data_IF_955120425467
#
_entry.id   IF_955120425467
#
_cell.length_a   1.000
_cell.length_b   1.000
_cell.length_c   1.000
_cell.angle_alpha   90.00
_cell.angle_beta   90.00
_cell.angle_gamma   90.00
#
_symmetry.space_group_name_H-M   'P 1'
#
loop_
_entity.id
_entity.type
_entity.pdbx_description
1 polymer ?
#
# COMPACT_ATOMS: atom_id res chain seq x y z
N UNK A 1 2.53 -10.87 9.94
CA UNK A 1 3.96 -11.56 9.43
C UNK A 1 4.77 -12.57 9.89
N UNK A 2 4.10 -13.28 11.43
CA UNK A 2 4.58 -14.39 11.85
C UNK A 2 3.64 -15.48 11.68
N UNK A 3 2.36 -15.41 10.98
CA UNK A 3 1.46 -16.39 11.60
C UNK A 3 1.63 -17.42 10.84
N UNK A 4 3.03 -18.28 10.08
CA UNK A 4 3.57 -19.11 9.75
C UNK A 4 4.89 -19.75 10.87
N UNK A 5 4.93 -18.72 12.30
CA UNK A 5 5.68 -19.57 13.05
C UNK A 5 4.76 -19.79 14.09
N UNK A 6 4.91 -20.69 15.06
CA UNK A 6 4.60 -21.15 16.14
C UNK A 6 4.13 -20.23 17.05
N UNK A 7 3.03 -19.96 17.49
CA UNK A 7 2.39 -18.89 18.45
C UNK A 7 2.73 -17.54 17.72
N UNK A 8 2.94 -17.32 16.36
CA UNK A 8 2.76 -15.92 16.24
C UNK A 8 4.40 -16.04 16.10
N UNK A 9 5.05 -16.12 16.15
CA UNK A 9 6.85 -16.03 16.96
C UNK A 9 6.82 -15.46 18.01
N UNK A 10 5.82 -15.55 18.84
CA UNK A 10 5.72 -14.96 20.65
C UNK A 10 7.00 -15.62 21.26
N UNK A 11 7.31 -16.70 21.15
CA UNK A 11 8.37 -16.81 21.98
C UNK A 11 9.50 -16.85 21.82
N UNK A 12 9.87 -16.36 20.22
CA UNK A 12 10.87 -16.39 19.31
C UNK A 12 11.45 -14.86 19.85
N UNK A 13 10.68 -13.75 19.68
CA UNK A 13 10.56 -12.54 19.63
C UNK A 13 11.23 -12.08 21.19
N UNK A 14 9.82 -12.86 22.14
CA UNK A 14 10.62 -12.72 22.98
C UNK A 14 11.85 -12.72 23.67
N UNK A 15 12.56 -14.17 23.47
CA UNK A 15 13.51 -14.58 23.77
C UNK A 15 14.60 -13.83 23.03
N UNK A 16 14.74 -13.22 22.01
CA UNK A 16 15.46 -12.44 21.32
C UNK A 16 15.31 -10.84 21.79
N UNK A 17 14.44 -10.51 21.94
CA UNK A 17 14.51 -9.11 22.50
C UNK A 17 14.81 -8.94 23.92
N UNK A 18 14.89 -9.80 25.14
CA UNK A 18 15.33 -10.37 26.13
C UNK A 18 16.29 -10.45 26.43
N UNK A 19 16.98 -11.17 25.11
CA UNK A 19 18.91 -11.59 25.32
C UNK A 19 19.59 -10.20 24.73
N UNK A 20 19.02 -9.37 23.84
CA UNK A 20 18.99 -7.79 23.45
C UNK A 20 19.39 -7.24 24.35
N UNK A 21 18.22 -6.98 24.91
CA UNK A 21 18.18 -5.99 26.13
C UNK A 21 19.06 -6.43 27.12
N UNK A 22 19.41 -7.72 27.75
CA UNK A 22 20.40 -7.91 28.77
C UNK A 22 21.98 -7.92 28.13
N UNK A 23 22.46 -7.64 26.33
CA UNK A 23 23.50 -7.80 26.20
C UNK A 23 24.19 -6.87 26.54
N UNK A 24 25.85 -7.19 26.91
CA UNK A 24 26.87 -6.02 27.47
C UNK A 24 27.08 -5.17 26.35
N UNK A 25 27.34 -5.34 25.15
CA UNK A 25 27.40 -4.15 24.28
C UNK A 25 26.40 -3.89 23.46
N UNK A 26 25.40 -3.78 23.60
CA UNK A 26 23.56 -3.52 22.85
C UNK A 26 23.00 -3.05 23.42
N UNK A 27 22.56 -1.54 22.81
CA UNK A 27 21.10 -1.04 23.37
C UNK A 27 20.57 -0.90 22.67
N UNK A 28 19.54 -1.35 23.31
CA UNK A 28 17.85 -1.37 22.69
C UNK A 28 17.45 0.22 22.87
N UNK A 29 17.27 1.09 21.26
CA UNK A 29 16.83 2.37 21.12
C UNK A 29 16.02 2.64 20.11
N UNK A 30 15.58 3.75 19.99
CA UNK A 30 14.54 3.93 19.12
C UNK A 30 15.54 5.32 18.16
N UNK A 31 15.06 4.91 16.82
CA UNK A 31 15.45 6.34 15.71
C UNK A 31 15.80 8.05 16.73
N UNK A 32 14.52 8.20 17.37
CA UNK A 32 14.49 9.48 17.72
C UNK A 32 15.02 9.77 18.81
N UNK A 33 16.09 9.00 19.57
CA UNK A 33 16.70 8.44 20.53
C UNK A 33 17.99 8.67 20.04
N UNK A 34 18.66 8.17 19.17
CA UNK A 34 19.86 8.20 18.87
C UNK A 34 19.74 9.43 18.02
N UNK A 35 18.83 10.20 17.66
CA UNK A 35 19.02 11.84 16.86
C UNK A 35 19.10 12.89 18.22
N UNK A 36 18.37 12.75 18.90
CA UNK A 36 18.76 13.13 20.46
C UNK A 36 19.57 12.98 21.28
N UNK A 37 20.83 11.79 21.07
CA UNK A 37 21.81 11.84 21.28
C UNK A 37 22.99 12.31 20.31
N UNK A 38 22.65 13.23 19.14
CA UNK A 38 23.62 13.95 18.41
C UNK A 38 23.64 12.81 17.48
N UNK A 39 23.59 11.60 17.19
CA UNK A 39 24.18 10.87 16.03
C UNK A 39 23.81 11.41 14.62
N UNK A 40 25.25 11.46 14.03
CA UNK A 40 24.81 12.67 12.68
C UNK A 40 24.95 11.47 11.47
N UNK A 41 23.94 11.13 10.88
CA UNK A 41 23.26 10.40 9.65
C UNK A 41 24.42 10.90 8.62
N UNK A 42 24.98 9.88 8.15
CA UNK A 42 26.24 9.51 7.11
C UNK A 42 24.87 10.20 5.97
N UNK A 43 25.70 11.00 4.64
CA UNK A 43 25.03 11.76 3.59
C UNK A 43 24.95 10.71 2.75
N UNK A 44 23.78 10.62 2.26
CA UNK A 44 23.23 9.90 1.40
C UNK A 44 23.52 10.55 -0.02
N UNK A 45 24.20 10.65 -1.12
CA UNK A 45 24.02 11.73 -1.77
C UNK A 45 23.04 11.50 -2.89
N UNK A 46 22.34 10.23 -3.17
CA UNK A 46 21.40 9.93 -3.68
C UNK A 46 20.00 8.67 -3.65
N UNK A 47 19.24 8.77 -3.70
CA UNK A 47 18.57 7.76 -3.30
C UNK A 47 17.52 7.52 -4.43
N UNK A 48 17.68 6.20 -5.34
CA UNK A 48 17.05 5.35 -6.72
C UNK A 48 15.68 5.09 -6.41
N UNK A 49 15.01 5.48 -7.21
CA UNK A 49 13.58 5.01 -6.83
C UNK A 49 13.57 3.31 -7.11
N UNK A 50 12.77 2.63 -6.09
CA UNK A 50 12.48 1.61 -6.23
C UNK A 50 11.68 0.97 -4.56
N UNK A 51 11.86 -0.41 -4.41
CA UNK A 51 10.93 -0.55 -3.28
C UNK A 51 12.15 -1.89 -2.97
N UNK A 52 11.52 -2.22 -1.65
CA UNK A 52 12.32 -3.47 -0.91
C UNK A 52 12.01 -4.92 -1.65
N UNK A 53 10.87 -5.12 -2.53
CA UNK A 53 10.70 -5.78 -3.27
C UNK A 53 11.13 -5.87 -4.96
N UNK A 54 12.45 -6.62 -5.25
CA UNK A 54 13.00 -6.81 -6.27
C UNK A 54 13.84 -5.48 -6.47
N UNK A 55 13.84 -4.08 -5.69
CA UNK A 55 14.55 -3.11 -6.40
C UNK A 55 13.74 -2.57 -7.12
N UNK A 56 12.51 -2.62 -7.55
CA UNK A 56 11.73 -1.94 -8.30
C UNK A 56 10.30 -1.86 -7.96
N UNK A 57 9.57 -1.38 -9.20
CA UNK A 57 7.94 -0.19 -8.56
C UNK A 57 6.79 -1.20 -9.15
N UNK A 58 7.70 -2.87 -9.94
CA UNK A 58 6.89 -3.58 -10.32
C UNK A 58 6.08 -4.24 -9.71
N UNK A 59 6.00 -4.15 -8.63
CA UNK A 59 4.70 -4.64 -7.39
C UNK A 59 3.47 -3.79 -7.87
N UNK A 60 3.40 -2.78 -7.68
CA UNK A 60 2.15 -2.11 -7.80
C UNK A 60 1.92 -0.81 -9.69
N UNK A 61 3.00 -1.36 -10.45
CA UNK A 61 3.04 -0.99 -11.68
C UNK A 61 3.49 -1.78 -12.64
N UNK A 62 3.32 -1.06 -14.20
CA UNK A 62 3.58 -2.18 -15.11
C UNK A 62 3.14 -3.48 -15.99
N UNK A 63 1.91 -3.56 -14.99
CA UNK A 63 1.01 -4.52 -15.33
C UNK A 63 -0.07 -3.71 -16.38
N UNK A 64 -1.03 -4.61 -17.36
CA UNK A 64 -1.86 -4.08 -17.77
C UNK A 64 -3.25 -3.65 -16.85
N UNK A 65 -3.46 -4.07 -16.02
CA UNK A 65 -4.36 -4.39 -15.05
C UNK A 65 -4.32 -3.07 -14.04
N UNK A 66 -2.94 -3.13 -13.63
CA UNK A 66 -2.37 -2.01 -12.35
C UNK A 66 -2.50 -0.69 -13.23
N UNK A 67 -1.96 -0.59 -14.29
CA UNK A 67 -2.13 0.33 -14.73
C UNK A 67 -3.20 1.14 -15.28
N UNK A 68 -3.62 0.35 -15.65
CA UNK A 68 -5.83 0.71 -15.88
C UNK A 68 -6.07 1.07 -14.83
N UNK A 69 -5.96 0.76 -13.42
CA UNK A 69 -6.14 0.96 -11.80
C UNK A 69 -5.78 2.38 -11.67
N UNK A 70 -4.24 2.53 -12.08
CA UNK A 70 -3.46 3.98 -11.86
C UNK A 70 -4.46 4.96 -12.87
N UNK A 71 -4.68 4.77 -13.96
CA UNK A 71 -5.59 5.96 -14.61
C UNK A 71 -7.15 6.60 -14.21
N UNK A 72 -7.54 4.77 -13.85
CA UNK A 72 -8.74 5.12 -13.11
C UNK A 72 -8.88 6.03 -11.66
N UNK A 73 -7.31 5.69 -11.00
CA UNK A 73 -6.95 6.85 -9.71
C UNK A 73 -6.91 8.10 -9.96
N UNK A 74 -6.26 8.53 -11.17
CA UNK A 74 -5.74 9.56 -11.57
C UNK A 74 -6.98 10.82 -12.12
N UNK A 75 -7.84 9.43 -13.09
CA UNK A 75 -9.25 10.79 -13.38
C UNK A 75 -9.93 11.30 -11.94
N UNK A 76 -10.20 10.40 -10.90
CA UNK A 76 -10.35 10.54 -9.55
C UNK A 76 -9.81 11.31 -8.82
N UNK A 77 -8.83 11.86 -8.99
CA UNK A 77 -7.88 12.97 -8.23
C UNK A 77 -7.99 13.64 -9.15
N UNK A 78 -8.37 14.58 -10.29
CA UNK A 78 -7.99 15.64 -11.35
C UNK A 78 -9.47 15.88 -10.80
N UNK A 79 -10.76 14.61 -10.74
CA UNK A 79 -12.05 15.38 -10.63
C UNK A 79 -11.77 15.85 -8.92
N UNK A 80 -11.25 15.49 -8.17
CA UNK A 80 -11.20 15.78 -6.53
C UNK A 80 -10.43 17.08 -6.82
N UNK A 81 -9.42 17.42 -7.36
CA UNK A 81 -8.90 18.53 -7.20
C UNK A 81 -9.66 19.96 -7.89
N UNK A 82 -10.19 19.62 -8.98
CA UNK A 82 -11.37 20.47 -9.57
C UNK A 82 -12.41 20.60 -8.24
N UNK A 83 -12.95 19.71 -7.81
CA UNK A 83 -13.86 20.23 -7.16
C UNK A 83 -13.41 20.57 -5.78
N UNK A 84 -12.20 20.42 -5.02
CA UNK A 84 -11.55 20.92 -3.73
C UNK A 84 -11.17 22.26 -4.12
N UNK A 85 -11.12 22.75 -5.37
CA UNK A 85 -10.79 24.39 -5.11
C UNK A 85 -11.88 25.82 -5.01
N UNK A 86 -13.07 25.08 -5.34
CA UNK A 86 -14.12 25.64 -5.01
C UNK A 86 -15.06 25.30 -3.57
N UNK A 87 -14.32 24.35 -3.28
CA UNK A 87 -15.01 24.03 -2.18
C UNK A 87 -14.44 24.84 -0.66
N UNK A 88 -15.82 25.35 0.07
CA UNK A 88 -15.10 26.21 0.98
C UNK A 88 -15.73 25.70 2.22
N UNK A 89 -16.43 24.23 2.63
CA UNK A 89 -16.73 24.01 3.82
C UNK A 89 -15.58 22.54 4.55
N UNK A 90 -15.13 23.11 4.98
CA UNK A 90 -14.05 22.43 5.32
C UNK A 90 -14.67 20.78 6.24
N UNK A 91 -15.72 20.54 6.21
CA UNK A 91 -16.36 19.35 7.00
C UNK A 91 -15.95 18.26 5.86
N UNK A 92 -16.65 19.04 4.51
CA UNK A 92 -17.06 18.24 3.39
C UNK A 92 -15.68 18.19 2.50
N UNK A 93 -14.45 18.94 2.58
CA UNK A 93 -13.16 18.94 1.76
C UNK A 93 -12.39 17.62 3.22
N UNK A 94 -12.47 17.41 4.22
CA UNK A 94 -11.80 16.42 5.10
C UNK A 94 -12.37 14.88 4.86
N UNK A 95 -13.67 14.98 4.53
CA UNK A 95 -14.62 13.84 3.78
C UNK A 95 -14.34 13.37 2.66
N UNK A 96 -13.73 14.59 1.86
CA UNK A 96 -13.41 13.90 0.43
C UNK A 96 -11.82 13.28 0.82
N UNK A 97 -10.93 14.24 1.07
CA UNK A 97 -9.75 13.77 1.18
C UNK A 97 -9.22 12.69 2.14
N UNK A 98 -10.26 12.19 3.09
CA UNK A 98 -10.10 10.77 3.80
C UNK A 98 -10.76 9.67 3.03
N UNK A 99 -11.34 10.06 1.88
CA UNK A 99 -11.94 8.65 0.78
C UNK A 99 -10.94 8.58 -0.06
N UNK A 100 -10.15 9.82 -0.83
CA UNK A 100 -8.94 9.60 -1.52
C UNK A 100 -7.72 8.90 -1.56
N UNK A 101 -7.34 9.39 0.14
CA UNK A 101 -6.48 8.59 0.37
C UNK A 101 -7.05 6.96 0.74
N UNK A 102 -8.04 6.18 0.72
CA UNK A 102 -8.81 5.05 0.68
C UNK A 102 -9.06 4.75 -0.69
N UNK A 103 -8.42 5.22 -1.67
CA UNK A 103 -8.53 4.86 -2.84
C UNK A 103 -6.69 4.89 -3.52
N UNK A 104 -5.95 5.57 -2.89
CA UNK A 104 -4.42 5.54 -2.58
C UNK A 104 -3.71 4.70 -1.97
N UNK A 105 -4.74 3.54 -1.80
CA UNK A 105 -3.98 2.67 -0.93
C UNK A 105 -2.90 1.49 -1.53
N UNK A 106 -2.28 1.06 -1.37
CA UNK A 106 -1.01 0.62 -2.36
C UNK A 106 -1.38 -0.77 -2.19
N UNK A 107 -1.98 -1.30 -1.50
CA UNK A 107 -2.76 -2.80 -0.84
C UNK A 107 -3.60 -3.45 -2.49
N UNK A 108 -4.30 -1.96 -3.38
CA UNK A 108 -5.20 -2.44 -4.46
C UNK A 108 -4.46 -3.01 -5.39
N UNK A 109 -3.11 -1.99 -5.61
CA UNK A 109 -1.96 -2.51 -6.51
C UNK A 109 -1.38 -3.43 -6.52
N UNK A 110 -1.20 -4.26 -5.36
CA UNK A 110 -0.71 -5.27 -4.84
C UNK A 110 -1.41 -6.41 -5.70
N UNK A 111 -2.95 -6.46 -5.38
CA UNK A 111 -4.03 -7.40 -5.89
C UNK A 111 -3.39 -7.85 -7.47
N UNK A 112 -3.96 -6.84 -8.09
CA UNK A 112 -4.13 -6.65 -9.97
C UNK A 112 -3.09 -7.60 -10.18
N UNK A 113 -3.38 -7.98 -11.30
CA UNK A 113 -2.88 -8.64 -12.66
C UNK A 113 -2.61 -10.17 -12.33
N UNK A 114 -1.74 -10.68 -12.78
CA UNK A 114 -2.10 -12.35 -13.21
C UNK A 114 -1.68 -13.35 -12.17
N UNK A 115 -0.78 -12.92 -11.17
CA UNK A 115 -0.28 -13.80 -10.00
C UNK A 115 -0.82 -14.00 -8.86
N UNK A 116 -1.97 -13.26 -8.47
CA UNK A 116 -2.79 -13.46 -7.34
C UNK A 116 -3.95 -14.48 -7.56
N UNK A 117 -4.71 -15.29 -6.51
CA UNK A 117 -5.23 -15.84 -6.56
C UNK A 117 -6.81 -15.05 -7.38
N UNK A 118 -7.53 -15.76 -8.29
CA UNK A 118 -8.76 -15.33 -8.22
C UNK A 118 -10.08 -14.52 -7.77
N UNK A 119 -10.05 -15.28 -6.75
CA UNK A 119 -11.06 -14.65 -6.14
C UNK A 119 -10.69 -13.60 -4.85
N UNK A 120 -9.49 -13.67 -4.55
CA UNK A 120 -8.70 -12.50 -3.56
C UNK A 120 -8.97 -11.12 -4.29
N UNK A 121 -8.47 -11.48 -6.11
CA UNK A 121 -8.16 -10.64 -7.00
C UNK A 121 -9.64 -9.88 -7.51
N UNK A 122 -10.91 -10.58 -7.18
CA UNK A 122 -12.30 -10.39 -7.60
C UNK A 122 -12.64 -9.41 -6.49
N UNK A 123 -12.68 -9.79 -4.99
CA UNK A 123 -12.38 -8.97 -3.98
C UNK A 123 -12.09 -7.65 -3.74
N UNK A 124 -11.14 -7.35 -4.33
CA UNK A 124 -9.99 -6.14 -3.91
C UNK A 124 -10.85 -5.44 -5.39
N UNK A 125 -10.85 -5.78 -6.25
CA UNK A 125 -11.00 -5.07 -7.48
C UNK A 125 -12.55 -4.73 -7.46
N UNK A 126 -13.70 -5.56 -6.58
CA UNK A 126 -15.06 -4.79 -6.61
C UNK A 126 -14.79 -3.49 -5.55
N UNK A 127 -13.82 -3.98 -4.44
CA UNK A 127 -13.83 -3.22 -3.17
C UNK A 127 -13.24 -1.72 -3.68
N UNK A 128 -12.00 -1.95 -4.34
CA UNK A 128 -11.67 -0.46 -5.16
C UNK A 128 -12.07 0.09 -5.79
N UNK A 129 -12.70 0.01 -6.66
CA UNK A 129 -14.32 0.03 -7.98
C UNK A 129 -14.94 0.79 -6.62
N UNK A 130 -15.44 0.01 -5.49
CA UNK A 130 -16.67 1.12 -4.82
C UNK A 130 -16.15 1.96 -3.78
N UNK A 131 -14.41 2.07 -3.86
CA UNK A 131 -13.97 3.43 -3.19
C UNK A 131 -13.94 4.55 -4.14
N UNK A 132 -13.81 4.33 -5.51
CA UNK A 132 -13.66 4.88 -6.36
C UNK A 132 -14.74 5.97 -6.87
N UNK A 133 -16.24 5.05 -6.96
CA UNK A 133 -17.76 4.61 -7.01
C UNK A 133 -17.63 6.16 -5.55
N UNK A 134 -17.76 5.58 -4.64
CA UNK A 134 -17.98 6.48 -3.29
C UNK A 134 -17.18 7.77 -3.27
N UNK A 135 -15.98 7.74 -3.74
CA UNK A 135 -15.22 8.99 -4.17
C UNK A 135 -16.30 10.23 -4.79
N UNK A 136 -16.33 9.50 -6.07
CA UNK A 136 -17.23 10.22 -7.11
C UNK A 136 -18.54 10.79 -6.67
N UNK A 137 -19.25 10.01 -5.77
CA UNK A 137 -20.73 10.31 -5.08
C UNK A 137 -20.34 11.61 -3.55
N UNK A 138 -19.26 11.55 -3.03
CA UNK A 138 -18.98 12.47 -2.31
C UNK A 138 -18.59 13.86 -2.87
N UNK A 139 -18.05 13.87 -4.07
CA UNK A 139 -17.51 14.51 -5.18
C UNK A 139 -19.06 15.46 -5.64
N UNK A 140 -20.22 14.61 -5.54
CA UNK A 140 -21.41 15.65 -6.41
C UNK A 140 -20.98 15.18 -7.59
N UNK A 141 -20.40 14.09 -8.31
CA UNK A 141 -20.00 13.44 -9.70
C UNK A 141 -20.68 12.56 -9.89
N UNK A 142 -21.34 12.25 -11.31
CA UNK A 142 -21.37 10.66 -11.88
C UNK A 142 -20.52 9.95 -11.68
N UNK A 143 -20.20 8.66 -11.25
CA UNK A 143 -19.12 7.83 -11.74
C UNK A 143 -18.98 7.25 -12.69
N UNK A 144 -17.79 7.42 -13.54
CA UNK A 144 -17.36 6.87 -14.56
C UNK A 144 -18.10 5.14 -15.32
N UNK A 145 -18.58 4.90 -16.21
CA UNK A 145 -18.73 3.65 -16.37
C UNK A 145 -18.05 2.80 -16.36
N UNK A 146 -16.82 2.97 -16.52
CA UNK A 146 -16.00 2.18 -16.67
C UNK A 146 -15.58 1.56 -15.03
N UNK A 147 -15.81 2.12 -14.44
CA UNK A 147 -16.15 1.46 -12.91
C UNK A 147 -16.98 0.38 -12.92
N UNK A 148 -17.99 -0.06 -13.60
CA UNK A 148 -18.82 -1.23 -13.70
C UNK A 148 -17.80 -2.41 -14.19
N UNK A 149 -16.93 -2.09 -15.28
CA UNK A 149 -16.36 -3.33 -15.41
C UNK A 149 -15.05 -3.75 -14.50
N UNK A 150 -14.92 -4.99 -14.69
CA UNK A 150 -13.70 -5.38 -13.66
C UNK A 150 -12.27 -5.21 -13.82
N UNK A 151 -11.22 -4.60 -13.03
CA UNK A 151 -10.20 -4.13 -13.54
C UNK A 151 -9.43 -5.71 -14.08
N UNK A 152 -9.22 -6.61 -13.08
CA UNK A 152 -8.44 -8.00 -13.08
C UNK A 152 -9.30 -8.82 -12.46
N UNK A 153 -8.99 -10.21 -13.10
CA UNK A 153 -9.32 -10.73 -12.57
C UNK A 153 -9.06 -11.97 -12.30
N UNK A 154 -7.77 -11.85 -11.82
CA UNK A 154 -6.37 -12.75 -11.25
C UNK A 154 -6.68 -14.22 -11.64
N UNK A 155 -5.66 -15.24 -12.17
CA UNK A 155 -5.07 -16.71 -12.64
C UNK A 155 -4.26 -17.14 -11.89
N UNK A 156 -3.42 -16.65 -10.98
CA UNK A 156 -2.20 -17.36 -10.37
C UNK A 156 -2.53 -17.95 -9.29
N UNK A 157 -1.55 -18.94 -8.63
CA UNK A 157 -1.43 -19.70 -7.41
C UNK A 157 -0.47 -19.65 -6.70
N UNK A 158 -0.17 -18.55 -6.24
CA UNK A 158 1.65 -17.85 -5.50
C UNK A 158 1.49 -18.73 -4.11
N UNK A 159 2.56 -18.90 -4.09
CA UNK A 159 3.00 -19.24 -2.44
C UNK A 159 2.50 -18.12 -1.34
N UNK A 160 1.62 -19.01 -0.28
CA UNK A 160 0.70 -18.28 0.68
C UNK A 160 -0.01 -17.42 0.01
N UNK A 161 -1.01 -17.72 -0.52
CA UNK A 161 -2.09 -16.71 -0.90
C UNK A 161 -1.98 -15.53 -1.44
N UNK A 162 -0.45 -14.87 -1.68
CA UNK A 162 -0.38 -13.64 -2.52
C UNK A 162 0.02 -12.52 -1.17
N UNK A 163 0.14 -13.13 -0.20
CA UNK A 163 0.34 -11.91 0.91
C UNK A 163 1.53 -11.63 0.98
N UNK A 164 2.15 -11.92 0.12
CA UNK A 164 3.87 -11.80 0.13
C UNK A 164 4.76 -12.58 -0.96
N UNK A 165 5.22 -11.21 -1.64
CA UNK A 165 6.13 -11.60 -2.62
C UNK A 165 7.80 -11.25 -1.84
N UNK A 166 7.78 -12.89 -2.14
CA UNK A 166 9.80 -12.92 -1.79
C UNK A 166 10.56 -12.09 -2.75
N UNK A 167 11.67 -11.68 -2.29
CA UNK A 167 12.62 -11.06 -2.87
C UNK A 167 13.46 -12.38 -3.60
N UNK A 168 13.42 -13.09 -4.59
CA UNK A 168 14.45 -13.88 -5.10
C UNK A 168 15.89 -13.45 -5.15
N UNK A 169 16.62 -13.74 -4.06
CA UNK A 169 18.02 -12.94 -4.21
C UNK A 169 18.77 -13.54 -5.75
N UNK A 170 19.30 -12.59 -6.49
CA UNK A 170 20.26 -12.74 -7.40
C UNK A 170 21.47 -12.61 -7.43
#
# INVERSE_FOLDING_TARGET
AWEHYPFNGFYFLRALYEQLANHPLLELTTLSDCLARGLQPAPLPRVCAGSWVHGTLATWMGDPDKNRAWDLLCNAKEAYDRVMQDASDPGQRAAAGRQLARCESSDWFWWFGDYNPADAVSQFDHLYRRQLVTLYRRLNLPPPGELTLPISTGHGAPEHGGSMRRATGG
#
